data_IF_734494912619
#
_entry.id   IF_734494912619
#
_cell.length_a   1.000
_cell.length_b   1.000
_cell.length_c   1.000
_cell.angle_alpha   90.00
_cell.angle_beta   90.00
_cell.angle_gamma   90.00
#
_symmetry.space_group_name_H-M   'P 1'
#
loop_
_entity.id
_entity.type
_entity.pdbx_description
1 polymer ?
#
# COMPACT_ATOMS: atom_id res chain seq x y z
N UNK A 1 -60.01 -25.15 -28.24
CA UNK A 1 -59.66 -24.15 -28.15
C UNK A 1 -57.76 -23.92 -27.66
N UNK A 2 -57.30 -23.82 -28.11
CA UNK A 2 -55.68 -23.90 -28.29
C UNK A 2 -55.02 -22.32 -27.51
N UNK A 3 -54.50 -22.56 -26.32
CA UNK A 3 -53.62 -21.59 -25.74
C UNK A 3 -52.53 -21.93 -26.19
N UNK A 4 -51.56 -20.33 -27.05
CA UNK A 4 -50.23 -20.94 -27.32
C UNK A 4 -49.53 -19.97 -25.64
N UNK A 5 -48.52 -20.48 -25.31
CA UNK A 5 -47.46 -19.60 -24.84
C UNK A 5 -45.85 -19.67 -25.20
N UNK A 6 -45.47 -18.52 -26.22
CA UNK A 6 -44.22 -18.06 -25.87
C UNK A 6 -44.14 -17.25 -27.13
N UNK A 7 -43.61 -15.99 -25.91
CA UNK A 7 -43.20 -14.89 -26.88
C UNK A 7 -42.02 -13.83 -25.84
N UNK A 8 -41.44 -14.82 -24.85
CA UNK A 8 -40.64 -13.53 -24.50
C UNK A 8 -39.39 -14.11 -23.34
N UNK A 9 -38.78 -15.75 -24.23
CA UNK A 9 -37.53 -15.88 -23.79
C UNK A 9 -36.38 -15.92 -24.46
N UNK A 10 -37.02 -15.69 -25.76
CA UNK A 10 -36.16 -15.07 -26.80
C UNK A 10 -34.92 -14.15 -26.90
N UNK A 11 -35.37 -13.18 -26.26
CA UNK A 11 -34.42 -12.03 -26.32
C UNK A 11 -33.13 -11.87 -25.51
N UNK A 12 -33.72 -12.35 -23.72
CA UNK A 12 -32.34 -12.34 -23.00
C UNK A 12 -31.87 -13.21 -23.21
N UNK A 13 -32.00 -14.44 -23.37
CA UNK A 13 -31.12 -15.59 -23.53
C UNK A 13 -29.64 -15.21 -25.06
N UNK A 14 -30.09 -14.36 -26.26
CA UNK A 14 -29.26 -13.87 -26.93
C UNK A 14 -28.20 -12.88 -26.95
N UNK A 15 -28.76 -12.26 -25.88
CA UNK A 15 -28.04 -11.21 -25.16
C UNK A 15 -26.91 -11.36 -24.52
N UNK A 16 -27.04 -12.43 -23.35
CA UNK A 16 -26.03 -13.34 -22.46
C UNK A 16 -25.45 -13.93 -23.41
N UNK A 17 -25.77 -14.96 -24.30
CA UNK A 17 -24.82 -15.75 -24.82
C UNK A 17 -23.79 -15.34 -25.59
N UNK A 18 -24.62 -14.13 -26.33
CA UNK A 18 -23.55 -13.19 -27.27
C UNK A 18 -22.18 -12.60 -26.61
N UNK A 19 -22.73 -11.98 -25.42
CA UNK A 19 -21.60 -11.58 -24.36
C UNK A 19 -20.63 -12.62 -23.77
N UNK A 20 -21.09 -13.87 -23.37
CA UNK A 20 -20.39 -14.85 -23.06
C UNK A 20 -19.50 -15.49 -24.43
N UNK A 21 -20.15 -15.43 -25.25
CA UNK A 21 -19.65 -15.85 -26.68
C UNK A 21 -18.17 -14.83 -27.15
N UNK A 22 -18.92 -13.73 -26.82
CA UNK A 22 -17.66 -12.58 -27.07
C UNK A 22 -16.74 -12.48 -25.93
N UNK A 23 -16.88 -12.48 -25.06
CA UNK A 23 -16.20 -13.02 -23.92
C UNK A 23 -14.93 -14.14 -23.61
N UNK A 24 -15.66 -15.52 -24.39
CA UNK A 24 -14.86 -16.84 -24.44
C UNK A 24 -14.00 -16.48 -25.66
N UNK A 25 -14.51 -15.81 -26.93
CA UNK A 25 -13.58 -15.73 -27.94
C UNK A 25 -12.36 -14.74 -28.00
N UNK A 26 -12.44 -14.00 -26.99
CA UNK A 26 -10.93 -13.23 -26.70
C UNK A 26 -10.15 -14.19 -25.68
N UNK A 27 -10.74 -15.51 -25.11
CA UNK A 27 -9.94 -16.04 -24.18
C UNK A 27 -9.49 -17.74 -25.16
N UNK A 28 -9.96 -17.68 -26.18
CA UNK A 28 -9.41 -18.27 -27.51
C UNK A 28 -8.33 -18.60 -28.56
N UNK A 29 -8.30 -17.03 -28.29
CA UNK A 29 -6.91 -16.11 -29.17
C UNK A 29 -5.28 -16.81 -27.96
N UNK A 30 -4.21 -16.92 -28.29
CA UNK A 30 -3.40 -17.09 -27.84
C UNK A 30 -3.20 -16.20 -26.81
N UNK A 31 -3.41 -16.23 -25.52
CA UNK A 31 -3.29 -15.25 -24.44
C UNK A 31 -1.92 -14.47 -24.50
N UNK A 32 -2.88 -13.25 -24.28
CA UNK A 32 -1.25 -12.29 -24.54
C UNK A 32 -0.41 -12.11 -23.58
N UNK A 33 0.49 -12.23 -24.55
CA UNK A 33 2.21 -12.43 -23.46
C UNK A 33 2.23 -11.19 -22.72
N UNK A 34 2.22 -11.11 -21.53
CA UNK A 34 2.70 -10.19 -20.63
C UNK A 34 4.02 -10.19 -20.07
N UNK A 35 4.82 -9.58 -19.93
CA UNK A 35 6.12 -9.27 -19.65
C UNK A 35 6.27 -8.76 -18.08
N UNK A 36 6.56 -9.34 -17.30
CA UNK A 36 7.03 -8.41 -15.80
C UNK A 36 8.34 -8.26 -15.76
N UNK A 37 8.41 -6.66 -15.69
CA UNK A 37 9.50 -5.98 -15.40
C UNK A 37 9.41 -5.46 -14.30
N UNK A 38 11.26 -5.80 -13.38
CA UNK A 38 11.34 -5.69 -12.00
C UNK A 38 12.90 -4.93 -12.05
N UNK A 39 12.57 -4.08 -10.98
CA UNK A 39 14.02 -3.27 -11.28
C UNK A 39 14.19 -2.77 -9.75
N UNK A 40 15.39 -2.38 -8.94
CA UNK A 40 15.66 -1.92 -7.63
C UNK A 40 14.91 -1.18 -7.63
N UNK A 41 14.69 -0.90 -6.18
CA UNK A 41 13.73 0.07 -5.60
C UNK A 41 14.96 1.17 -4.94
N UNK A 42 14.56 2.17 -5.35
CA UNK A 42 15.06 3.72 -4.95
C UNK A 42 14.86 4.59 -4.07
N UNK A 43 14.94 4.21 -2.84
CA UNK A 43 14.39 4.80 -1.35
C UNK A 43 13.71 6.52 -1.79
N UNK A 44 14.14 7.06 -2.58
CA UNK A 44 14.20 8.59 -2.77
C UNK A 44 13.40 8.61 -4.13
N UNK A 45 13.15 7.58 -4.71
CA UNK A 45 12.59 8.25 -6.03
C UNK A 45 11.10 7.95 -5.30
N UNK A 46 9.99 9.06 -5.88
CA UNK A 46 8.61 8.65 -5.84
C UNK A 46 7.69 7.86 -7.07
N UNK A 47 8.53 8.08 -8.21
CA UNK A 47 8.33 7.69 -9.60
C UNK A 47 9.30 7.26 -10.27
N UNK A 48 9.27 6.42 -11.77
CA UNK A 48 9.95 6.02 -12.47
C UNK A 48 9.83 5.97 -13.68
N UNK A 49 11.01 6.68 -14.75
CA UNK A 49 10.94 6.84 -16.43
C UNK A 49 11.57 5.53 -16.45
N UNK A 50 10.81 5.03 -17.56
CA UNK A 50 11.14 3.88 -17.96
C UNK A 50 11.18 4.07 -19.97
N UNK A 51 12.17 3.28 -20.42
CA UNK A 51 12.12 3.77 -22.05
C UNK A 51 12.24 1.86 -22.60
N UNK A 52 11.69 1.65 -23.55
CA UNK A 52 11.47 0.04 -24.09
C UNK A 52 11.90 0.55 -25.81
N UNK A 53 12.96 -0.36 -26.15
CA UNK A 53 13.49 0.14 -27.26
C UNK A 53 13.90 -1.10 -28.18
N UNK A 54 13.87 -1.58 -29.61
CA UNK A 54 13.52 -2.65 -30.29
C UNK A 54 15.18 -2.67 -31.16
N UNK A 55 16.49 -1.96 -30.60
CA UNK A 55 17.67 -1.92 -30.66
C UNK A 55 18.49 -1.33 -29.38
N UNK A 56 20.03 -1.43 -29.44
CA UNK A 56 20.43 -0.48 -28.77
C UNK A 56 21.39 0.47 -29.44
N UNK A 57 21.09 1.86 -29.04
CA UNK A 57 21.99 2.37 -29.72
C UNK A 57 23.83 2.57 -29.37
N UNK A 58 24.85 2.58 -30.53
CA UNK A 58 25.80 2.83 -29.77
C UNK A 58 26.41 3.93 -29.21
N UNK A 59 25.59 4.39 -28.72
CA UNK A 59 26.24 5.38 -27.97
C UNK A 59 25.02 5.95 -27.09
N UNK A 60 24.73 5.34 -25.79
CA UNK A 60 23.84 5.71 -24.66
C UNK A 60 24.42 6.60 -23.57
N UNK A 61 24.10 8.05 -23.76
CA UNK A 61 24.37 8.59 -22.23
C UNK A 61 23.41 8.21 -21.15
N UNK A 62 23.66 7.75 -20.44
CA UNK A 62 22.68 7.26 -19.30
C UNK A 62 22.14 8.58 -18.26
N UNK A 63 22.63 9.49 -18.80
CA UNK A 63 22.10 10.68 -18.51
C UNK A 63 20.57 10.97 -19.58
N UNK A 64 20.60 10.87 -20.41
CA UNK A 64 19.91 11.77 -21.29
C UNK A 64 18.86 10.63 -22.29
N UNK A 65 17.62 10.76 -21.76
CA UNK A 65 16.53 9.58 -22.85
C UNK A 65 16.69 9.39 -24.30
N UNK A 66 16.27 8.36 -24.94
CA UNK A 66 16.40 7.98 -26.58
C UNK A 66 15.34 8.82 -26.95
N UNK A 67 15.87 9.30 -28.37
CA UNK A 67 15.01 10.23 -29.11
C UNK A 67 13.91 9.04 -29.56
N UNK A 68 14.61 8.07 -29.83
CA UNK A 68 13.94 7.15 -30.33
C UNK A 68 13.25 5.80 -30.07
N UNK A 69 12.52 5.45 -28.94
CA UNK A 69 11.71 4.37 -28.58
C UNK A 69 10.47 3.86 -28.71
N UNK A 70 10.42 2.70 -28.76
CA UNK A 70 8.85 2.07 -28.81
C UNK A 70 7.66 2.57 -27.58
N UNK A 71 8.30 2.65 -26.20
CA UNK A 71 7.64 2.96 -25.33
C UNK A 71 8.04 3.60 -24.73
N UNK A 72 7.54 4.58 -23.91
CA UNK A 72 8.39 5.49 -22.65
C UNK A 72 7.33 6.03 -21.94
N UNK A 73 7.12 5.69 -20.27
CA UNK A 73 6.61 6.03 -19.01
C UNK A 73 7.15 6.47 -17.96
N UNK A 74 7.00 7.72 -17.46
CA UNK A 74 7.14 8.64 -16.60
C UNK A 74 6.22 8.59 -15.25
N UNK A 75 4.96 8.02 -15.34
CA UNK A 75 4.32 7.56 -14.30
C UNK A 75 4.05 6.30 -13.58
N UNK A 76 5.25 5.72 -13.70
CA UNK A 76 5.59 4.62 -12.97
C UNK A 76 5.96 4.72 -11.48
N UNK A 77 4.93 4.23 -10.75
CA UNK A 77 5.01 4.18 -9.03
C UNK A 77 5.15 3.11 -8.93
N UNK A 78 6.19 2.66 -7.89
CA UNK A 78 6.66 1.12 -7.66
C UNK A 78 7.90 0.59 -8.48
N UNK A 79 8.03 -0.53 -8.10
CA UNK A 79 9.67 -1.11 -8.72
C UNK A 79 9.28 -2.08 -9.74
N UNK A 80 8.14 -2.11 -10.45
CA UNK A 80 8.05 -2.54 -11.37
C UNK A 80 6.66 -2.58 -12.70
N UNK A 81 6.98 -3.59 -13.99
CA UNK A 81 5.46 -3.20 -14.79
C UNK A 81 5.26 -4.57 -15.24
N UNK A 82 3.86 -4.67 -15.38
CA UNK A 82 3.56 -5.46 -16.63
C UNK A 82 3.29 -4.92 -17.81
N UNK A 83 4.07 -5.25 -18.37
CA UNK A 83 3.86 -4.90 -20.04
C UNK A 83 3.37 -5.98 -20.78
N UNK A 84 2.36 -5.72 -21.64
CA UNK A 84 1.83 -5.80 -23.05
C UNK A 84 2.15 -5.65 -24.31
N UNK A 85 3.42 -6.47 -25.04
CA UNK A 85 3.97 -6.10 -25.87
C UNK A 85 3.21 -5.90 -27.14
N UNK A 86 2.34 -6.90 -27.48
CA UNK A 86 1.28 -6.15 -28.36
C UNK A 86 0.70 -5.10 -28.48
N UNK A 87 0.77 -4.56 -27.42
CA UNK A 87 0.54 -2.49 -27.24
C UNK A 87 1.89 -1.75 -27.63
N UNK A 88 3.04 -2.55 -27.98
CA UNK A 88 3.75 -1.43 -28.27
C UNK A 88 3.83 -0.86 -29.76
N UNK A 89 3.82 0.34 -30.33
CA UNK A 89 3.62 0.39 -31.47
C UNK A 89 4.97 0.62 -32.52
N UNK A 90 4.57 -0.62 -33.58
CA UNK A 90 5.98 -0.58 -34.58
C UNK A 90 6.63 -1.93 -34.44
N UNK A 91 6.05 -2.92 -33.18
CA UNK A 91 7.02 -3.73 -32.97
C UNK A 91 6.92 -4.60 -34.03
N UNK A 92 7.91 -5.39 -34.82
CA UNK A 92 7.40 -6.55 -35.46
C UNK A 92 7.77 -7.62 -34.80
N UNK A 93 6.90 -9.10 -35.51
CA UNK A 93 6.93 -10.07 -34.44
C UNK A 93 8.68 -10.67 -34.10
N UNK A 94 8.62 -11.14 -33.36
CA UNK A 94 10.30 -11.64 -32.77
C UNK A 94 11.59 -10.92 -32.55
N UNK A 95 11.00 -9.26 -32.89
CA UNK A 95 12.16 -8.90 -32.40
C UNK A 95 12.70 -8.71 -31.09
N UNK A 96 13.85 -8.67 -30.83
CA UNK A 96 14.35 -8.21 -29.27
C UNK A 96 14.42 -6.60 -28.73
N UNK A 97 14.03 -7.01 -27.87
CA UNK A 97 13.43 -5.61 -26.62
C UNK A 97 14.62 -5.62 -25.79
N UNK A 98 14.33 -4.06 -25.53
CA UNK A 98 15.70 -4.09 -24.25
C UNK A 98 15.24 -2.55 -23.62
N UNK A 99 15.48 -2.64 -22.59
CA UNK A 99 14.62 -1.75 -21.25
C UNK A 99 15.46 -0.98 -20.62
N UNK A 100 15.52 0.10 -20.03
CA UNK A 100 16.08 0.90 -19.16
C UNK A 100 15.12 1.55 -18.50
N UNK A 101 15.71 2.25 -17.23
CA UNK A 101 14.87 2.46 -16.05
C UNK A 101 15.57 3.50 -15.44
N UNK A 102 15.06 4.95 -15.14
CA UNK A 102 15.79 5.56 -13.58
C UNK A 102 14.87 6.07 -13.03
N UNK A 103 15.14 6.79 -11.92
CA UNK A 103 14.05 7.35 -10.97
C UNK A 103 14.01 8.72 -10.83
N UNK A 104 12.77 9.37 -10.70
CA UNK A 104 12.68 10.46 -10.67
C UNK A 104 12.24 11.10 -9.18
N UNK A 105 12.14 12.46 -8.98
CA UNK A 105 11.31 12.91 -8.00
C UNK A 105 9.95 12.97 -7.48
N UNK A 106 9.44 14.21 -7.00
CA UNK A 106 7.92 14.29 -7.20
C UNK A 106 7.46 15.37 -8.09
N UNK A 107 8.19 15.82 -8.76
CA UNK A 107 8.26 16.79 -9.86
C UNK A 107 8.67 16.29 -11.38
N UNK A 108 8.98 14.79 -11.08
CA UNK A 108 9.76 14.36 -12.47
C UNK A 108 10.31 14.58 -12.94
N UNK A 109 11.85 15.23 -12.52
CA UNK A 109 12.81 15.29 -12.29
C UNK A 109 13.77 14.21 -12.13
N UNK A 110 15.02 14.03 -12.76
CA UNK A 110 15.44 12.55 -13.08
C UNK A 110 16.66 12.69 -11.53
N UNK A 111 16.69 12.02 -10.28
CA UNK A 111 17.44 12.15 -9.57
C UNK A 111 18.18 10.87 -9.90
N UNK A 112 18.37 10.46 -10.80
CA UNK A 112 19.91 9.69 -10.84
C UNK A 112 19.69 9.20 -12.38
N UNK A 113 20.56 7.98 -12.95
CA UNK A 113 21.08 7.98 -14.04
C UNK A 113 20.23 6.87 -14.10
N UNK A 114 19.73 7.07 -15.92
CA UNK A 114 19.66 5.42 -16.47
C UNK A 114 20.10 3.94 -15.81
N UNK A 115 19.41 3.16 -15.67
CA UNK A 115 19.89 1.85 -15.36
C UNK A 115 20.92 1.41 -16.66
N UNK A 116 22.13 0.15 -16.09
CA UNK A 116 22.16 -0.65 -17.86
C UNK A 116 20.82 -0.96 -18.40
N UNK A 117 21.24 -0.96 -19.58
CA UNK A 117 20.00 -1.93 -21.04
C UNK A 117 20.09 -3.33 -20.28
N UNK A 118 18.97 -3.51 -19.95
CA UNK A 118 18.24 -5.40 -20.00
C UNK A 118 18.01 -5.37 -21.36
N UNK A 119 17.71 -6.73 -21.86
CA UNK A 119 17.11 -7.80 -22.44
C UNK A 119 15.73 -8.34 -22.10
N UNK A 120 14.83 -7.96 -22.95
CA UNK A 120 13.50 -8.71 -22.71
C UNK A 120 13.82 -10.10 -22.71
N UNK A 121 14.01 -10.99 -22.11
CA UNK A 121 14.48 -12.08 -22.61
C UNK A 121 12.73 -13.03 -21.98
N UNK A 122 12.28 -13.52 -23.81
CA UNK A 122 10.83 -13.86 -23.90
C UNK A 122 10.57 -15.54 -23.41
N UNK A 123 11.53 -16.13 -22.72
CA UNK A 123 10.82 -17.24 -22.44
C UNK A 123 10.77 -17.35 -20.66
N UNK A 124 11.30 -16.45 -20.01
CA UNK A 124 10.95 -16.96 -18.30
C UNK A 124 9.91 -15.81 -18.41
N UNK A 125 9.93 -14.03 -18.68
CA UNK A 125 9.07 -13.58 -17.64
C UNK A 125 7.64 -12.95 -18.96
N UNK A 126 7.71 -14.14 -19.82
CA UNK A 126 6.27 -14.00 -21.24
C UNK A 126 5.08 -14.39 -20.70
N UNK A 127 5.39 -15.33 -19.60
CA UNK A 127 4.20 -16.17 -19.07
C UNK A 127 3.50 -16.27 -17.83
N UNK A 128 3.36 -14.60 -17.71
CA UNK A 128 1.95 -14.19 -17.21
C UNK A 128 0.90 -14.33 -16.90
N UNK A 129 0.12 -14.64 -16.59
CA UNK A 129 -1.34 -14.87 -16.80
C UNK A 129 -1.87 -13.33 -16.93
N UNK A 130 -3.02 -13.02 -17.45
CA UNK A 130 -3.29 -11.63 -18.00
C UNK A 130 -4.41 -11.25 -16.54
N UNK A 131 -3.61 -11.06 -15.89
CA UNK A 131 -4.01 -10.35 -14.22
C UNK A 131 -3.35 -9.18 -13.62
N UNK A 132 -3.65 -8.46 -13.16
CA UNK A 132 -2.85 -7.87 -12.27
C UNK A 132 -1.67 -8.62 -11.40
N UNK A 133 -0.86 -8.11 -11.25
CA UNK A 133 0.19 -9.07 -10.42
C UNK A 133 0.66 -8.96 -8.87
N UNK A 134 -0.08 -9.34 -7.74
CA UNK A 134 0.03 -8.71 -6.50
C UNK A 134 1.11 -8.54 -6.17
N UNK A 135 1.48 -7.49 -5.06
CA UNK A 135 3.11 -7.58 -5.17
C UNK A 135 3.30 -7.92 -3.52
N UNK A 136 3.65 -9.11 -3.36
CA UNK A 136 4.06 -9.95 -2.17
C UNK A 136 4.49 -8.81 -1.41
N UNK A 137 3.62 -9.17 -0.23
CA UNK A 137 4.72 -8.32 1.26
C UNK A 137 6.22 -8.84 1.35
N UNK A 138 7.55 -7.49 1.47
CA UNK A 138 8.51 -7.44 1.72
C UNK A 138 8.28 -9.43 2.85
N UNK A 139 9.38 -10.15 3.22
CA UNK A 139 9.72 -10.97 3.97
C UNK A 139 8.77 -10.60 5.03
N UNK A 140 8.18 -11.67 5.85
CA UNK A 140 7.69 -10.94 7.12
C UNK A 140 8.80 -11.33 8.11
N UNK A 141 8.46 -9.89 9.13
CA UNK A 141 8.98 -9.85 10.04
C UNK A 141 8.44 -9.48 11.26
N UNK A 142 8.55 -9.31 12.76
CA UNK A 142 8.37 -9.20 13.74
C UNK A 142 7.89 -7.67 13.11
N UNK A 143 6.36 -7.80 13.51
CA UNK A 143 5.71 -6.22 13.43
C UNK A 143 4.85 -6.07 12.40
N UNK A 144 5.50 -6.99 11.41
CA UNK A 144 4.92 -6.90 9.98
C UNK A 144 3.51 -6.97 9.29
N UNK A 145 2.65 -8.08 11.13
CA UNK A 145 1.23 -8.61 10.92
C UNK A 145 0.21 -7.47 11.05
N UNK A 146 -0.53 -6.71 10.03
CA UNK A 146 -1.67 -6.21 10.27
C UNK A 146 -3.09 -6.42 9.90
N UNK A 147 -3.69 -5.53 10.98
CA UNK A 147 -5.01 -5.77 11.13
C UNK A 147 -6.05 -5.32 10.34
N UNK A 148 -5.53 -4.05 9.32
CA UNK A 148 -5.85 -3.47 8.27
C UNK A 148 -4.87 -3.61 7.17
N UNK A 149 -5.53 -4.90 6.78
CA UNK A 149 -4.13 -5.54 5.29
C UNK A 149 -4.41 -4.41 4.06
N UNK A 150 -3.41 -3.97 3.37
CA UNK A 150 -3.64 -2.93 2.05
C UNK A 150 -2.72 -4.21 1.20
N UNK A 151 -3.95 -4.30 0.37
CA UNK A 151 -3.96 -4.82 -0.91
C UNK A 151 -2.75 -4.02 -2.13
N UNK A 152 -1.71 -5.07 -2.49
CA UNK A 152 -1.00 -4.17 -3.26
C UNK A 152 -0.74 -4.99 -4.77
N UNK A 153 -0.78 -4.12 -5.19
CA UNK A 153 -1.05 -4.71 -6.36
C UNK A 153 -0.32 -4.06 -7.95
N UNK A 154 0.34 -5.09 -8.92
CA UNK A 154 0.88 -3.98 -10.23
C UNK A 154 -0.28 -3.98 -11.34
N UNK A 155 -0.67 -2.60 -11.94
CA UNK A 155 -1.08 -2.33 -12.49
C UNK A 155 -1.54 -3.52 -13.65
N UNK A 156 -2.65 -3.78 -14.60
CA UNK A 156 -2.52 -5.03 -15.83
C UNK A 156 -2.84 -3.45 -17.10
N UNK A 157 -2.02 -3.86 -17.92
CA UNK A 157 -2.51 -3.33 -19.32
C UNK A 157 -3.73 -3.70 -19.80
N UNK A 158 -4.79 -1.89 -20.26
CA UNK A 158 -5.76 -2.04 -20.41
C UNK A 158 -6.91 -2.06 -19.64
N UNK A 159 -6.72 -1.88 -17.97
CA UNK A 159 -7.27 -1.79 -17.23
C UNK A 159 -7.55 -0.54 -16.56
N UNK A 160 -8.43 0.46 -16.00
CA UNK A 160 -8.58 1.63 -15.78
C UNK A 160 -9.59 1.93 -14.12
N UNK A 161 -9.64 0.70 -13.81
CA UNK A 161 -10.03 0.04 -12.32
C UNK A 161 -10.18 -1.37 -11.85
N UNK A 162 -9.76 -1.72 -10.63
CA UNK A 162 -9.54 -3.01 -10.12
C UNK A 162 -10.77 -3.66 -8.79
N UNK A 163 -10.75 -4.74 -9.55
CA UNK A 163 -11.66 -5.19 -8.62
C UNK A 163 -11.14 -6.15 -7.45
N UNK A 164 -10.89 -5.55 -5.98
CA UNK A 164 -10.28 -6.65 -4.75
C UNK A 164 -11.25 -7.27 -4.32
N UNK A 165 -11.36 -8.22 -4.31
CA UNK A 165 -12.36 -9.62 -3.35
C UNK A 165 -11.46 -10.30 -2.35
N UNK A 166 -12.13 -10.41 -1.50
CA UNK A 166 -11.39 -11.00 0.08
C UNK A 166 -12.51 -12.01 0.52
N UNK A 167 -11.93 -12.96 0.26
CA UNK A 167 -12.55 -14.83 0.73
C UNK A 167 -11.73 -15.46 2.10
N UNK A 168 -13.07 -16.25 2.51
CA UNK A 168 -12.67 -16.77 3.95
C UNK A 168 -12.29 -18.33 3.75
N UNK A 169 -11.83 -18.42 2.69
CA UNK A 169 -11.44 -20.03 1.95
C UNK A 169 -10.72 -19.41 0.62
N UNK A 170 -9.82 -20.34 0.03
CA UNK A 170 -9.64 -20.49 -1.39
C UNK A 170 -11.12 -20.28 -2.62
N UNK A 171 -10.75 -19.86 -3.47
CA UNK A 171 -11.75 -19.75 -4.29
C UNK A 171 -11.77 -20.97 -4.55
N UNK A 172 -13.02 -21.75 -5.17
CA UNK A 172 -13.28 -23.14 -5.94
C UNK A 172 -12.33 -23.15 -7.18
N UNK A 173 -12.27 -22.25 -7.68
CA UNK A 173 -11.23 -21.81 -9.38
C UNK A 173 -10.39 -21.07 -9.17
N UNK A 174 -8.62 -21.12 -9.37
CA UNK A 174 -7.73 -20.57 -9.53
C UNK A 174 -7.71 -19.07 -10.22
N UNK A 175 -8.19 -19.45 -11.02
CA UNK A 175 -8.85 -19.06 -12.94
C UNK A 175 -9.55 -18.73 -13.11
N UNK A 176 -10.18 -17.98 -14.14
CA UNK A 176 -11.35 -17.44 -14.36
C UNK A 176 -11.34 -15.93 -14.21
N UNK A 177 -13.06 -15.82 -14.12
CA UNK A 177 -13.46 -14.64 -13.92
C UNK A 177 -14.49 -14.11 -13.44
N UNK A 178 -14.88 -15.29 -12.90
CA UNK A 178 -16.32 -15.34 -11.67
C UNK A 178 -15.69 -15.05 -10.57
N UNK A 179 -16.95 -14.49 -9.81
CA UNK A 179 -16.41 -13.89 -8.60
C UNK A 179 -16.57 -15.23 -7.43
N UNK A 180 -15.89 -15.35 -6.32
CA UNK A 180 -15.77 -16.95 -5.63
C UNK A 180 -17.15 -16.96 -5.16
N UNK A 181 -17.41 -17.84 -4.59
CA UNK A 181 -18.58 -17.98 -3.52
C UNK A 181 -18.19 -17.77 -1.92
N UNK A 182 -16.50 -17.91 -1.76
CA UNK A 182 -15.89 -17.36 -0.93
C UNK A 182 -16.03 -15.83 -0.51
N UNK A 183 -16.08 -15.13 -1.30
CA UNK A 183 -16.30 -13.55 -0.85
C UNK A 183 -16.83 -13.42 0.07
N UNK A 184 -16.34 -12.75 0.86
CA UNK A 184 -16.79 -11.80 1.95
C UNK A 184 -16.62 -10.00 2.06
N UNK A 185 -16.00 -9.42 1.32
CA UNK A 185 -15.54 -8.61 1.19
C UNK A 185 -14.98 -8.08 -0.44
N UNK A 186 -15.68 -7.16 -1.39
CA UNK A 186 -15.01 -7.34 -2.66
C UNK A 186 -15.39 -5.58 -2.84
N UNK A 187 -14.04 -4.64 -3.52
CA UNK A 187 -14.16 -3.18 -3.11
C UNK A 187 -13.43 -2.66 -4.82
N UNK A 188 -14.21 -2.06 -6.15
CA UNK A 188 -13.55 -1.31 -6.50
C UNK A 188 -13.32 -0.13 -6.46
N UNK A 189 -11.53 -0.10 -7.08
CA UNK A 189 -10.31 0.93 -6.85
C UNK A 189 -10.18 1.61 -8.39
N UNK A 190 -9.11 2.61 -8.41
CA UNK A 190 -8.68 2.92 -9.31
C UNK A 190 -7.19 2.91 -9.21
N UNK A 191 -7.09 2.34 -7.56
CA UNK A 191 -5.64 2.68 -7.08
C UNK A 191 -5.26 1.68 -7.26
N UNK A 192 -3.60 1.38 -7.13
CA UNK A 192 -2.77 0.45 -7.09
C UNK A 192 -2.74 -0.72 -5.66
N UNK A 193 -3.16 0.11 -4.64
CA UNK A 193 -3.23 -0.42 -3.38
C UNK A 193 -4.64 0.11 -3.01
N UNK A 194 -5.02 -1.25 -2.11
CA UNK A 194 -5.91 -1.08 -1.65
C UNK A 194 -6.40 -0.80 -0.13
N UNK A 195 -6.20 -0.51 0.88
CA UNK A 195 -6.40 -0.15 2.25
C UNK A 195 -7.88 -0.70 2.58
N UNK A 196 -8.07 -1.98 2.97
CA UNK A 196 -8.83 -2.77 3.12
C UNK A 196 -9.49 -1.64 5.26
N UNK A 197 -10.88 -1.41 4.92
CA UNK A 197 -11.10 -0.76 6.24
C UNK A 197 -12.06 -1.76 7.30
N UNK A 198 -11.63 -2.75 7.34
CA UNK A 198 -12.24 -3.79 8.05
C UNK A 198 -11.11 -4.52 8.73
N UNK A 199 -10.91 -5.15 10.46
CA UNK A 199 -10.03 -5.25 10.88
C UNK A 199 -10.21 -6.96 10.09
N UNK A 200 -9.00 -7.59 10.03
CA UNK A 200 -8.92 -8.80 9.61
C UNK A 200 -8.27 -10.03 10.45
N UNK A 201 -8.90 -10.58 11.39
CA UNK A 201 -8.62 -11.77 12.56
C UNK A 201 -9.05 -12.62 11.90
N UNK A 202 -7.92 -13.98 11.73
CA UNK A 202 -7.96 -14.98 11.05
C UNK A 202 -7.11 -15.00 10.27
N UNK A 203 -7.80 -16.21 8.93
CA UNK A 203 -7.25 -16.60 7.68
C UNK A 203 -7.84 -16.13 6.90
N UNK A 204 -7.62 -15.43 5.66
CA UNK A 204 -8.23 -14.98 4.60
C UNK A 204 -7.25 -14.93 3.25
N UNK A 205 -8.25 -15.24 2.29
CA UNK A 205 -7.60 -15.09 1.28
C UNK A 205 -8.38 -13.63 0.34
N UNK A 206 -6.91 -13.28 -0.74
CA UNK A 206 -7.66 -11.91 -1.40
C UNK A 206 -6.56 -12.33 -2.59
N UNK A 207 -7.73 -11.68 -4.08
CA UNK A 207 -7.19 -11.44 -5.28
C UNK A 207 -8.04 -10.64 -6.26
N UNK A 208 -7.22 -9.76 -7.05
CA UNK A 208 -7.66 -9.13 -8.19
C UNK A 208 -7.82 -9.31 -9.35
N UNK A 209 -8.75 -8.04 -9.98
CA UNK A 209 -8.70 -8.35 -11.40
C UNK A 209 -8.53 -7.08 -12.03
N UNK A 210 -8.62 -6.91 -12.95
CA UNK A 210 -8.64 -5.49 -14.05
C UNK A 210 -10.43 -5.14 -14.40
N UNK A 211 -10.64 -3.84 -14.25
CA UNK A 211 -11.97 -3.43 -15.32
C UNK A 211 -11.42 -2.44 -16.59
N UNK A 212 -12.32 -2.55 -17.49
CA UNK A 212 -12.50 -1.37 -18.58
C UNK A 212 -13.08 -0.47 -17.91
N UNK A 213 -13.33 0.70 -18.66
CA UNK A 213 -13.81 1.94 -18.51
C UNK A 213 -15.44 1.73 -18.75
N UNK A 214 -15.76 0.20 -19.01
CA UNK A 214 -17.39 0.43 -19.01
C UNK A 214 -17.56 -1.23 -17.46
N UNK A 215 -16.84 -1.34 -16.53
CA UNK A 215 -16.53 -2.11 -15.49
C UNK A 215 -16.85 -3.18 -15.89
N UNK A 216 -16.18 -3.97 -17.26
CA UNK A 216 -15.84 -5.37 -17.60
C UNK A 216 -14.43 -5.78 -17.46
N UNK A 217 -14.59 -6.98 -16.93
CA UNK A 217 -13.14 -7.73 -17.11
C UNK A 217 -11.99 -7.33 -17.85
N UNK A 218 -11.16 -7.04 -17.62
CA UNK A 218 -9.91 -7.24 -18.52
C UNK A 218 -9.03 -8.09 -18.38
N UNK A 219 -8.93 -9.47 -18.96
CA UNK A 219 -8.03 -10.66 -18.33
C UNK A 219 -8.70 -11.21 -16.98
N UNK A 220 -7.74 -11.95 -16.24
CA UNK A 220 -8.41 -12.81 -15.21
C UNK A 220 -8.37 -12.39 -13.77
N UNK A 221 -8.76 -13.00 -12.97
CA UNK A 221 -8.20 -13.30 -11.38
C UNK A 221 -6.78 -13.46 -11.15
N UNK A 222 -6.07 -12.35 -10.88
CA UNK A 222 -4.69 -12.83 -9.97
C UNK A 222 -4.88 -14.21 -9.17
N UNK A 223 -3.67 -14.95 -8.87
CA UNK A 223 -3.69 -16.37 -8.03
C UNK A 223 -4.29 -15.22 -6.46
N UNK A 224 -4.72 -15.99 -6.02
CA UNK A 224 -5.26 -16.19 -4.53
C UNK A 224 -3.37 -15.92 -3.58
N UNK A 225 -4.13 -14.41 -2.91
CA UNK A 225 -3.03 -14.48 -1.64
C UNK A 225 -3.23 -14.40 -0.39
N UNK A 226 -2.63 -15.33 0.56
CA UNK A 226 -3.22 -15.61 1.86
C UNK A 226 -2.58 -14.25 2.74
N UNK A 227 -3.45 -13.88 3.33
CA UNK A 227 -3.07 -13.59 4.77
C UNK A 227 -3.22 -13.96 5.78
N UNK A 228 -2.98 -13.61 6.75
CA UNK A 228 -3.30 -14.40 8.46
C UNK A 228 -3.00 -13.53 9.44
N UNK A 229 -3.74 -13.48 10.40
CA UNK A 229 -3.61 -12.58 11.63
C UNK A 229 -4.15 -13.58 12.76
N UNK A 230 -3.93 -13.82 13.75
CA UNK A 230 -4.53 -15.13 14.94
C UNK A 230 -3.65 -14.23 15.75
N UNK A 231 -4.84 -14.29 17.37
CA UNK A 231 -4.30 -13.79 18.31
C UNK A 231 -3.34 -15.14 18.96
N UNK A 232 -1.45 -14.30 19.58
CA UNK A 232 -0.71 -15.91 19.57
C UNK A 232 -0.53 -15.08 20.76
N UNK A 233 -0.13 -15.75 21.18
CA UNK A 233 0.32 -15.65 23.24
C UNK A 233 2.08 -15.43 23.08
N UNK A 234 2.51 -15.34 22.11
CA UNK A 234 3.71 -14.75 21.96
C UNK A 234 4.56 -13.78 21.78
N UNK A 235 2.81 -13.02 21.07
CA UNK A 235 2.94 -11.88 20.96
C UNK A 235 2.15 -10.82 22.16
N UNK A 236 2.74 -10.32 22.56
CA UNK A 236 2.37 -9.50 23.87
C UNK A 236 2.38 -7.65 23.91
N UNK A 237 3.02 -7.57 22.49
CA UNK A 237 3.29 -5.96 22.27
C UNK A 237 2.25 -5.75 21.09
N UNK A 238 1.32 -4.34 21.01
CA UNK A 238 1.07 -4.13 19.93
C UNK A 238 0.91 -2.66 19.83
N UNK A 239 0.89 -2.28 18.69
CA UNK A 239 1.28 -1.31 17.92
C UNK A 239 -0.59 -0.42 17.48
N UNK A 240 -0.59 0.74 18.16
CA UNK A 240 -1.95 1.62 18.52
C UNK A 240 -1.79 2.63 17.42
N UNK A 241 -2.08 3.23 16.69
CA UNK A 241 -2.48 4.56 15.67
C UNK A 241 -2.85 4.66 14.49
N UNK A 242 -2.13 6.22 13.66
CA UNK A 242 -3.04 6.15 12.55
C UNK A 242 -1.61 5.63 11.59
N UNK A 243 -1.96 6.25 10.46
CA UNK A 243 -0.85 5.71 9.08
C UNK A 243 0.25 5.91 9.46
N UNK A 244 1.28 6.67 10.06
CA UNK A 244 2.35 6.62 10.20
C UNK A 244 3.33 5.48 11.27
N UNK A 245 1.68 4.58 12.23
CA UNK A 245 1.96 3.56 12.73
C UNK A 245 1.83 2.43 11.94
N UNK A 246 0.77 2.43 10.82
CA UNK A 246 0.06 1.63 10.23
C UNK A 246 1.34 1.14 9.50
N UNK A 247 1.93 1.92 8.69
CA UNK A 247 2.95 1.94 7.84
C UNK A 247 2.93 3.02 6.06
N UNK A 248 3.68 2.58 5.39
CA UNK A 248 3.89 2.79 4.29
C UNK A 248 5.28 4.73 4.43
N UNK A 249 5.35 4.74 3.27
CA UNK A 249 6.13 5.77 2.44
C UNK A 249 5.23 6.98 2.43
N UNK A 250 5.74 7.90 0.97
CA UNK A 250 5.20 8.99 0.22
C UNK A 250 4.23 7.71 -0.58
N UNK A 251 3.59 8.46 -1.76
CA UNK A 251 2.39 7.95 -2.19
C UNK A 251 3.11 6.71 -3.23
N UNK A 252 4.07 6.22 -2.77
CA UNK A 252 4.64 4.82 -4.00
C UNK A 252 4.91 3.72 -3.04
N UNK A 253 4.46 3.71 -1.50
CA UNK A 253 4.93 2.85 -0.78
C UNK A 253 3.55 3.10 0.56
N UNK A 254 3.10 1.51 -0.22
CA UNK A 254 2.03 1.18 0.97
C UNK A 254 2.19 0.75 2.32
N UNK A 255 1.36 0.41 3.72
CA UNK A 255 1.99 -0.55 4.33
C UNK A 255 2.32 -1.82 4.00
N UNK A 256 2.07 -2.21 2.77
CA UNK A 256 2.20 -3.40 2.41
C UNK A 256 4.18 -3.74 2.44
N UNK A 257 4.59 -2.52 1.95
CA UNK A 257 6.21 -2.29 1.89
C UNK A 257 6.80 -2.18 3.92
N UNK A 258 6.74 -3.13 4.02
CA UNK A 258 7.33 -3.04 5.40
C UNK A 258 8.92 -2.89 6.12
N UNK A 259 9.53 -2.35 4.83
CA UNK A 259 10.76 -1.90 5.16
C UNK A 259 10.03 -0.06 5.39
N UNK A 260 9.15 0.70 4.80
CA UNK A 260 8.61 1.77 5.39
C UNK A 260 7.64 1.65 6.84
N UNK A 261 7.92 0.29 7.64
CA UNK A 261 7.49 0.53 9.02
C UNK A 261 8.04 0.44 9.87
N UNK A 262 7.89 1.13 10.92
CA UNK A 262 8.72 0.99 12.41
C UNK A 262 8.73 0.01 12.89
N UNK A 263 7.52 -0.85 12.55
CA UNK A 263 7.16 -2.24 13.18
C UNK A 263 8.56 -3.18 12.97
N UNK A 264 8.65 -2.93 12.00
CA UNK A 264 9.53 -4.03 11.02
C UNK A 264 10.92 -4.16 12.15
N UNK A 265 11.43 -2.69 12.45
CA UNK A 265 12.42 -2.98 12.89
C UNK A 265 12.69 -2.68 14.50
N UNK A 266 11.42 -3.04 15.26
CA UNK A 266 11.18 -3.81 16.84
C UNK A 266 11.48 -5.20 16.86
N UNK A 267 12.14 -4.70 18.08
CA UNK A 267 13.39 -6.19 18.20
C UNK A 267 12.50 -7.54 18.61
N UNK A 268 10.96 -7.52 19.05
CA UNK A 268 10.54 -8.11 20.01
C UNK A 268 8.57 -8.27 19.15
N UNK A 269 8.51 -9.46 19.09
CA UNK A 269 7.49 -9.70 18.08
C UNK A 269 6.02 -9.06 18.68
N UNK A 270 5.78 -8.72 17.48
CA UNK A 270 4.72 -6.96 17.80
C UNK A 270 3.58 -7.61 16.80
N UNK A 271 2.13 -6.71 16.90
CA UNK A 271 1.06 -6.71 15.99
C UNK A 271 0.71 -5.70 15.82
N UNK A 272 0.54 -5.51 14.40
CA UNK A 272 0.14 -3.73 14.08
C UNK A 272 -1.43 -3.75 13.78
N UNK A 273 -1.79 -2.76 15.30
CA UNK A 273 -3.54 -2.66 14.92
C UNK A 273 -4.22 -0.81 14.97
N UNK A 274 -2.86 -0.04 13.67
CA UNK A 274 -3.40 0.77 13.64
C UNK A 274 -3.73 1.25 11.89
N UNK A 275 -4.45 1.87 11.78
CA UNK A 275 -5.40 2.06 10.86
C UNK A 275 -4.73 3.59 9.81
N UNK A 276 -4.83 3.81 8.75
CA UNK A 276 -4.29 5.08 8.09
C UNK A 276 -5.63 5.78 8.07
N UNK A 277 -5.45 7.00 8.42
CA UNK A 277 -6.61 8.11 8.29
C UNK A 277 -7.21 8.49 9.99
N UNK A 278 -6.84 7.54 10.92
CA UNK A 278 -7.19 7.81 12.21
C UNK A 278 -6.98 8.97 12.74
N UNK A 279 -8.30 9.67 13.37
CA UNK A 279 -7.72 10.52 14.24
C UNK A 279 -7.62 9.97 15.59
N UNK A 280 -7.31 10.57 17.31
CA UNK A 280 -7.63 10.92 18.09
C UNK A 280 -8.55 9.82 18.73
N UNK A 281 -9.63 10.44 18.29
CA UNK A 281 -11.34 9.68 18.39
C UNK A 281 -11.90 8.71 18.24
N UNK A 282 -11.12 8.37 16.52
CA UNK A 282 -11.61 7.19 15.40
C UNK A 282 -10.94 5.66 16.44
N UNK A 283 -9.10 6.29 17.24
CA UNK A 283 -8.64 5.62 17.87
C UNK A 283 -9.53 4.91 19.15
N UNK A 284 -10.17 6.14 19.76
CA UNK A 284 -11.12 5.27 21.00
C UNK A 284 -12.00 4.59 20.58
N UNK A 285 -12.97 5.11 19.56
CA UNK A 285 -13.90 4.38 19.12
C UNK A 285 -13.70 2.84 18.78
N UNK A 286 -12.43 2.47 17.87
CA UNK A 286 -12.35 1.17 17.25
C UNK A 286 -11.63 0.35 18.63
N UNK A 287 -11.12 0.96 19.78
CA UNK A 287 -9.99 -0.08 20.53
C UNK A 287 -10.85 -0.90 21.44
N UNK A 288 -12.15 -1.68 21.66
CA UNK A 288 -12.08 -2.65 22.07
C UNK A 288 -12.67 -3.67 20.96
N UNK A 289 -12.88 -3.71 19.83
CA UNK A 289 -12.71 -4.26 18.95
C UNK A 289 -12.03 -4.72 18.09
N UNK A 290 -10.58 -3.84 18.21
CA UNK A 290 -9.59 -4.17 17.39
C UNK A 290 -8.10 -4.26 18.72
N UNK A 291 -7.87 -4.11 19.78
CA UNK A 291 -6.90 -4.63 20.90
C UNK A 291 -7.56 -5.63 21.93
N UNK A 292 -8.53 -5.75 22.35
CA UNK A 292 -8.67 -6.63 23.12
C UNK A 292 -8.59 -7.84 22.95
N UNK A 293 -9.51 -8.56 21.17
CA UNK A 293 -8.39 -9.87 21.22
C UNK A 293 -7.68 -10.07 20.75
N UNK A 294 -6.80 -9.64 21.21
CA UNK A 294 -5.44 -10.69 21.06
C UNK A 294 -4.28 -10.14 22.65
N UNK A 295 -5.09 -9.85 23.29
CA UNK A 295 -4.45 -10.30 25.02
C UNK A 295 -3.40 -9.92 25.23
N UNK A 296 -2.82 -8.41 24.74
CA UNK A 296 -1.41 -7.88 24.68
C UNK A 296 -1.62 -7.36 25.95
N UNK A 297 0.26 -7.74 26.88
CA UNK A 297 0.53 -6.80 27.77
C UNK A 297 0.56 -5.14 27.46
N UNK A 298 1.03 -5.08 26.49
CA UNK A 298 1.53 -3.40 26.14
C UNK A 298 1.16 -2.97 25.02
N UNK A 299 0.69 -1.61 24.63
CA UNK A 299 0.09 -0.92 23.98
C UNK A 299 1.13 0.56 23.74
N UNK A 300 1.80 0.11 22.43
CA UNK A 300 2.47 1.13 21.86
C UNK A 300 1.27 1.90 21.44
N UNK A 301 1.45 3.21 21.60
CA UNK A 301 0.18 4.77 21.46
C UNK A 301 0.46 5.44 20.49
N UNK A 302 0.53 5.81 19.88
CA UNK A 302 1.05 7.10 18.52
C UNK A 302 -0.38 7.73 17.73
N UNK A 303 -1.16 8.81 18.46
CA UNK A 303 -2.30 9.44 17.88
C UNK A 303 -2.35 10.54 18.20
N UNK A 304 -2.84 11.25 17.07
CA UNK A 304 -3.18 12.46 17.37
C UNK A 304 -2.70 13.22 15.77
N UNK A 305 -1.54 13.03 15.14
CA UNK A 305 -1.26 14.16 14.00
C UNK A 305 -2.19 14.36 13.17
N UNK A 306 -3.18 13.33 12.49
CA UNK A 306 -4.47 14.03 11.46
C UNK A 306 -5.58 14.98 12.57
N UNK A 307 -5.62 14.91 13.54
CA UNK A 307 -6.59 15.39 14.77
C UNK A 307 -5.54 17.10 14.94
N UNK A 308 -4.24 16.95 14.85
CA UNK A 308 -3.79 18.38 15.42
C UNK A 308 -3.78 19.23 14.03
N UNK A 309 -3.77 18.39 12.61
CA UNK A 309 -3.38 19.00 11.67
C UNK A 309 -4.45 19.60 10.86
N UNK A 310 -5.66 19.31 11.59
CA UNK A 310 -7.29 19.92 11.17
C UNK A 310 -7.72 20.61 12.49
N UNK A 311 -6.70 20.50 12.95
CA UNK A 311 -7.23 21.98 14.11
C UNK A 311 -8.02 21.56 15.13
N UNK A 312 -8.37 19.69 14.90
CA UNK A 312 -8.27 19.39 16.79
C UNK A 312 -7.85 20.05 17.89
N UNK A 313 -7.90 20.87 18.75
CA UNK A 313 -7.28 21.64 20.47
C UNK A 313 -6.45 20.22 20.76
N UNK A 314 -5.21 20.80 21.25
CA UNK A 314 -4.85 19.95 22.18
C UNK A 314 -5.29 19.03 23.25
N UNK A 315 -6.20 20.08 23.87
CA UNK A 315 -6.51 19.54 25.20
C UNK A 315 -7.62 18.21 24.51
N UNK A 316 -8.18 18.12 23.35
CA UNK A 316 -8.95 16.99 22.90
C UNK A 316 -8.30 16.04 22.77
N UNK A 317 -7.15 16.00 22.27
CA UNK A 317 -6.60 14.94 21.60
C UNK A 317 -5.81 14.15 22.89
N UNK A 318 -5.57 15.15 23.87
CA UNK A 318 -5.30 14.51 25.21
C UNK A 318 -6.16 14.19 26.20
N UNK A 319 -6.78 14.43 25.84
CA UNK A 319 -9.09 13.62 26.82
C UNK A 319 -8.71 12.52 25.89
N UNK A 320 -8.60 12.20 24.31
CA UNK A 320 -8.46 10.94 24.10
C UNK A 320 -7.17 10.05 24.25
N UNK A 321 -6.04 10.38 24.39
CA UNK A 321 -5.08 9.85 24.94
C UNK A 321 -5.28 9.32 26.46
N UNK A 322 -5.67 10.07 27.34
CA UNK A 322 -6.07 9.68 28.68
C UNK A 322 -7.35 8.68 28.56
N UNK A 323 -8.40 8.81 27.68
CA UNK A 323 -9.08 7.87 27.74
C UNK A 323 -8.50 6.32 27.20
N UNK A 324 -7.62 5.99 26.36
CA UNK A 324 -6.90 5.39 25.74
C UNK A 324 -6.19 4.38 26.76
N UNK A 325 -5.33 5.46 27.60
CA UNK A 325 -4.95 5.16 28.76
C UNK A 325 -5.54 4.68 29.76
N UNK A 326 -7.09 4.90 30.33
CA UNK A 326 -7.70 4.35 31.01
C UNK A 326 -8.18 2.68 30.46
N UNK A 327 -8.68 2.78 29.23
CA UNK A 327 -9.41 1.75 28.70
C UNK A 327 -8.12 0.28 28.69
N UNK A 328 -6.91 1.16 28.06
CA UNK A 328 -5.77 -0.19 28.42
C UNK A 328 -5.45 -0.52 29.94
N UNK A 329 -5.59 -0.01 30.94
CA UNK A 329 -5.83 0.36 32.41
C UNK A 329 -6.39 -0.92 33.08
N UNK A 330 -8.08 -0.52 32.49
CA UNK A 330 -9.42 -1.24 33.10
C UNK A 330 -8.93 -2.46 32.37
N UNK A 331 -8.49 -2.91 31.21
CA UNK A 331 -7.66 -4.23 30.79
C UNK A 331 -6.63 -5.18 30.97
N UNK A 332 -5.80 -4.90 31.91
CA UNK A 332 -4.48 -4.58 32.33
C UNK A 332 -3.57 -4.88 31.42
N UNK A 333 -3.60 -3.83 30.58
CA UNK A 333 -2.44 -3.48 29.09
C UNK A 333 -1.55 -2.26 29.79
N UNK A 334 -0.36 -2.63 30.03
CA UNK A 334 0.67 -1.69 29.80
C UNK A 334 0.34 -0.59 28.63
N UNK A 335 -0.23 0.92 28.97
CA UNK A 335 -0.32 1.85 27.83
C UNK A 335 1.22 2.65 27.89
N UNK A 336 1.55 2.87 26.54
CA UNK A 336 3.12 3.33 26.69
C UNK A 336 2.93 4.35 25.11
N UNK A 337 2.80 5.95 25.38
CA UNK A 337 3.07 6.45 24.76
C UNK A 337 3.40 6.87 24.24
N UNK A 338 3.81 6.79 22.41
CA UNK A 338 4.60 7.43 21.57
C UNK A 338 5.16 9.10 21.32
N UNK A 339 5.88 9.72 21.51
CA UNK A 339 5.67 11.37 20.76
C UNK A 339 5.54 11.47 19.48
N UNK A 340 4.74 12.81 18.87
CA UNK A 340 4.35 12.99 18.19
C UNK A 340 5.83 13.62 17.00
N UNK A 341 6.16 13.35 16.05
CA UNK A 341 7.31 13.83 14.98
C UNK A 341 6.81 14.84 14.39
N UNK A 342 7.72 16.11 14.33
CA UNK A 342 7.49 17.20 13.45
C UNK A 342 6.59 16.68 12.18
N UNK A 343 6.05 17.53 11.65
CA UNK A 343 5.48 17.63 10.08
C UNK A 343 6.05 18.39 9.44
N UNK A 344 6.28 18.48 8.00
CA UNK A 344 6.54 19.43 7.06
C UNK A 344 5.28 20.05 5.98
N UNK A 345 4.61 21.02 6.21
CA UNK A 345 3.47 21.79 6.03
C UNK A 345 3.73 21.79 4.24
N UNK A 346 4.80 22.21 4.11
CA UNK A 346 5.22 22.96 2.70
C UNK A 346 5.02 21.26 2.37
N UNK A 347 5.99 20.07 2.43
CA UNK A 347 5.77 18.95 1.83
C UNK A 347 4.29 18.72 1.54
N UNK A 348 3.65 18.14 2.43
CA UNK A 348 2.18 18.13 2.65
C UNK A 348 1.35 18.61 1.29
N UNK A 349 1.37 20.19 1.43
CA UNK A 349 0.36 20.97 0.61
C UNK A 349 0.85 20.21 -0.78
N UNK A 350 2.13 20.08 -1.03
CA UNK A 350 3.04 19.80 -2.36
C UNK A 350 2.30 17.97 -2.44
N UNK A 351 2.23 17.61 -1.75
CA UNK A 351 1.95 15.88 -1.96
C UNK A 351 0.38 15.72 -1.92
N UNK A 352 -0.26 16.55 -1.19
CA UNK A 352 -1.81 16.31 -1.04
C UNK A 352 -2.73 17.07 -1.08
N UNK A 353 -2.30 18.56 -1.62
CA UNK A 353 -3.10 19.59 -1.88
C UNK A 353 -4.06 19.67 -0.47
N UNK A 354 -3.36 19.46 1.01
CA UNK A 354 -3.92 20.30 1.85
C UNK A 354 -3.22 20.57 2.70
N UNK A 355 -3.66 21.56 3.24
CA UNK A 355 -3.09 22.53 4.09
C UNK A 355 -3.23 21.81 5.15
N UNK A 356 -1.85 22.74 6.12
CA UNK A 356 -2.33 22.33 7.73
C UNK A 356 -2.81 23.10 8.83
N UNK A 357 -3.05 23.07 9.86
CA UNK A 357 -3.20 24.35 10.77
C UNK A 357 -1.82 25.14 10.83
N UNK A 358 -1.99 26.56 11.24
CA UNK A 358 -0.88 27.16 11.43
C UNK A 358 -0.66 27.26 12.64
N UNK A 359 -0.97 27.32 13.61
CA UNK A 359 -0.71 26.72 14.84
C UNK A 359 -0.30 25.07 15.05
N UNK A 360 -0.03 23.97 14.27
CA UNK A 360 0.31 23.05 14.40
C UNK A 360 1.66 22.65 15.54
N UNK A 361 2.42 23.61 15.49
CA UNK A 361 3.67 23.22 16.12
C UNK A 361 3.29 23.50 17.72
N UNK A 362 2.70 24.52 17.36
CA UNK A 362 2.15 25.02 19.52
C UNK A 362 1.17 23.46 20.11
N UNK A 363 0.58 23.33 18.59
CA UNK A 363 -0.66 22.25 19.32
C UNK A 363 0.58 20.81 19.81
N UNK A 364 1.51 20.55 18.65
CA UNK A 364 2.28 19.09 18.75
C UNK A 364 2.96 19.33 20.08
N UNK A 365 3.58 20.71 20.61
CA UNK A 365 4.82 20.98 21.68
C UNK A 365 3.03 20.55 22.67
N UNK A 366 2.79 20.88 22.67
CA UNK A 366 1.78 20.69 24.05
C UNK A 366 1.03 19.41 24.15
N UNK A 367 0.75 18.92 23.13
CA UNK A 367 0.31 17.17 22.93
C UNK A 367 2.03 16.45 23.84
N UNK A 368 2.64 16.31 23.01
CA UNK A 368 4.36 15.97 23.35
C UNK A 368 4.83 16.58 24.42
N UNK A 369 4.77 17.40 25.10
CA UNK A 369 4.88 17.85 27.15
C UNK A 369 3.95 17.00 27.97
N UNK A 370 2.54 16.69 27.43
CA UNK A 370 1.27 15.93 28.66
C UNK A 370 2.31 14.22 27.96
N UNK A 371 3.13 14.10 26.81
CA UNK A 371 2.88 12.25 26.43
C UNK A 371 4.42 12.53 27.50
N UNK A 372 5.23 13.26 27.41
CA UNK A 372 6.45 13.06 28.10
C UNK A 372 6.33 12.98 29.57
N UNK A 373 4.90 13.67 29.90
CA UNK A 373 4.42 13.61 31.56
C UNK A 373 3.77 11.85 31.76
N UNK A 374 3.88 11.16 31.02
CA UNK A 374 3.27 9.87 31.04
C UNK A 374 4.61 8.79 31.04
N UNK A 375 4.06 7.55 31.00
CA UNK A 375 4.57 6.50 30.38
C UNK A 375 4.92 6.08 29.07
N UNK A 376 6.33 6.70 28.32
CA UNK A 376 6.48 7.41 27.16
C UNK A 376 7.51 6.33 26.33
N UNK A 377 7.66 7.08 25.01
CA UNK A 377 8.97 6.47 24.45
C UNK A 377 9.03 7.91 23.42
N UNK A 378 10.23 8.52 23.79
CA UNK A 378 10.34 9.74 22.98
C UNK A 378 10.87 9.52 21.74
N UNK A 379 9.74 9.20 20.67
CA UNK A 379 10.50 8.69 19.19
C UNK A 379 10.41 10.12 18.30
N UNK A 380 10.17 11.47 18.98
CA UNK A 380 10.21 12.76 17.95
C UNK A 380 11.36 13.15 18.52
N UNK A 381 12.10 12.77 19.43
CA UNK A 381 13.32 13.66 19.94
C UNK A 381 14.77 13.97 19.07
N UNK A 382 14.48 12.43 17.95
CA UNK A 382 15.90 12.64 17.06
C UNK A 382 15.44 13.38 16.13
N UNK A 383 13.99 13.50 15.86
CA UNK A 383 13.48 14.46 14.64
C UNK A 383 13.38 16.27 15.00
N UNK A 384 13.03 16.25 16.28
CA UNK A 384 12.55 17.85 16.87
C UNK A 384 14.38 18.23 16.97
N UNK A 385 15.41 17.42 16.99
CA UNK A 385 16.96 17.52 17.02
C UNK A 385 17.49 18.43 16.10
N UNK A 386 16.60 17.58 14.34
CA UNK A 386 17.41 18.41 12.81
C UNK A 386 16.33 19.66 12.79
N UNK A 387 15.53 19.60 13.54
CA UNK A 387 14.82 21.38 12.92
C UNK A 387 13.08 21.36 13.39
N UNK A 388 12.30 22.67 13.35
CA UNK A 388 11.20 22.61 13.69
C UNK A 388 9.99 22.01 12.96
N UNK A 389 10.69 20.96 11.53
CA UNK A 389 9.43 20.29 10.58
C UNK A 389 10.66 19.65 10.28
N UNK A 390 9.88 18.73 10.01
CA UNK A 390 10.38 17.17 9.25
C UNK A 390 11.42 17.55 7.61
N UNK A 391 12.46 17.36 8.18
CA UNK A 391 13.43 17.39 6.91
C UNK A 391 13.00 16.52 5.67
N UNK A 392 13.42 17.42 4.20
CA UNK A 392 12.29 16.51 2.97
C UNK A 392 12.68 14.81 2.70
N UNK A 393 13.69 15.28 3.45
CA UNK A 393 14.74 13.95 3.07
C UNK A 393 14.52 12.76 3.68
N UNK A 394 13.49 12.95 4.80
CA UNK A 394 13.10 12.14 5.76
C UNK A 394 11.69 11.79 5.99
N UNK A 395 11.12 12.31 5.08
CA UNK A 395 9.34 12.37 4.60
C UNK A 395 9.14 13.67 3.68
N UNK A 396 9.53 12.66 2.04
CA UNK A 396 8.91 13.52 0.87
C UNK A 396 7.80 13.99 0.83
N UNK A 397 6.94 13.02 1.29
CA UNK A 397 5.69 14.40 1.34
C UNK A 397 5.44 14.82 3.14
N UNK A 398 5.98 14.93 3.66
CA UNK A 398 6.12 15.97 4.91
C UNK A 398 5.29 15.23 6.15
N UNK A 399 5.20 14.16 5.93
CA UNK A 399 3.71 13.39 6.70
C UNK A 399 4.48 11.98 7.44
N UNK A 400 4.93 10.96 6.51
CA UNK A 400 4.99 9.49 5.87
C UNK A 400 6.24 9.50 5.82
N UNK A 401 6.83 9.01 6.93
CA UNK A 401 8.87 8.95 6.96
C UNK A 401 9.31 7.55 5.95
N UNK A 402 10.37 7.63 5.67
CA UNK A 402 11.21 6.82 4.53
C UNK A 402 11.78 6.10 5.57
N UNK A 403 12.39 4.80 4.73
CA UNK A 403 12.82 3.73 5.40
C UNK A 403 13.78 4.64 6.16
N UNK A 404 14.58 5.35 6.79
CA UNK A 404 15.43 5.98 7.93
C UNK A 404 14.61 6.49 8.73
N UNK A 405 13.78 7.27 8.95
CA UNK A 405 12.73 7.50 9.70
C UNK A 405 12.24 6.36 10.55
N UNK A 406 11.95 5.71 9.98
CA UNK A 406 11.41 4.29 10.41
C UNK A 406 12.39 3.37 10.98
N UNK A 407 13.39 3.56 10.67
CA UNK A 407 14.74 2.91 11.43
C UNK A 407 15.00 3.34 12.74
N UNK A 408 14.94 4.69 12.77
CA UNK A 408 15.24 5.64 13.66
C UNK A 408 14.43 4.86 14.95
N UNK A 409 12.96 5.13 14.70
CA UNK A 409 11.81 5.24 15.29
C UNK A 409 11.50 3.85 16.00
N UNK A 410 12.25 2.90 15.04
CA UNK A 410 12.06 1.78 15.90
C UNK A 410 13.19 1.42 16.72
N UNK A 411 14.55 1.80 16.46
CA UNK A 411 15.87 1.57 17.02
C UNK A 411 15.38 2.25 18.41
N UNK A 412 14.47 3.35 18.05
CA UNK A 412 14.53 4.53 19.71
C UNK A 412 13.38 3.26 20.84
N UNK A 413 12.63 3.18 20.27
CA UNK A 413 11.56 2.32 20.46
C UNK A 413 12.35 0.87 21.63
N UNK A 414 13.49 0.55 21.16
CA UNK A 414 14.16 -0.94 21.14
C UNK A 414 15.18 -0.23 22.75
N UNK A 415 15.39 0.98 22.37
CA UNK A 415 16.19 1.03 23.19
C UNK A 415 15.58 1.14 25.43
N UNK A 416 14.23 1.70 24.53
CA UNK A 416 13.32 1.95 25.92
C UNK A 416 11.98 0.72 26.57
N UNK A 417 11.97 0.17 24.96
CA UNK A 417 10.86 -1.27 25.50
C UNK A 417 10.93 -1.80 26.31
N UNK A 418 12.01 -2.30 26.98
CA UNK A 418 11.93 -3.19 27.98
C UNK A 418 12.00 -3.15 29.23
N UNK A 419 11.49 -1.86 30.00
CA UNK A 419 11.49 -1.14 30.60
C UNK A 419 9.59 -1.15 30.90
N UNK A 420 8.83 -1.71 29.98
CA UNK A 420 7.59 -1.64 29.73
C UNK A 420 7.20 -2.93 29.49
N UNK A 421 8.08 -4.13 29.48
CA UNK A 421 7.46 -5.49 29.22
C UNK A 421 7.86 -6.70 30.51
#
# INVERSE_FOLDING_TARGET
MALLPGLFAGQFGNSLQHRISRFLSRYSQPAPQLALLRWPENLQAVRYELEIFSYVPDSLDPRLPVDTVLYRNDELYGNQLLLDEKQLPGLEEEQPLFWRVRPLDMEGAPIGAYSSVRELRTSLQRNHRYAPEPRPAAKPGPGTRLLYPVYSYTALPGAVQYEVEVLDDLPQHLDGILPSSHRVYAEITELTDLYDKQPRIGTYYWRVRGLDKRGLPVGEWSLPQKISLEPDEEIQVGIYGDSISHGGGHMSFSPSDYAYSYSSYISVPTVNLSESGDTSQMMVDRFEKDVLPFHLKTLLIMGGTNSLRDGTSPEKVIADLEKLQALCQENGITPVLLTLAPINPDNIQRAFDEESDPHWQEAFAKVNEYIRSQPHIDVAAPFEAMGTELPTEMALDGLHGDVTMKKIMGETINQHLQEFL
#
